data_IF_477039283992
#
_entry.id   IF_477039283992
#
_cell.length_a   1.000
_cell.length_b   1.000
_cell.length_c   1.000
_cell.angle_alpha   90.00
_cell.angle_beta   90.00
_cell.angle_gamma   90.00
#
_symmetry.space_group_name_H-M   'P 1'
#
loop_
_entity.id
_entity.type
_entity.pdbx_description
1 polymer ?
#
# COMPACT_ATOMS: atom_id res chain seq x y z
N UNK A 1 -8.70 2.42 25.62
CA UNK A 1 -8.65 2.48 23.93
C UNK A 1 -8.37 1.33 23.93
N UNK A 2 -9.84 0.58 22.54
CA UNK A 2 -10.01 -1.09 22.76
C UNK A 2 -8.85 -1.04 21.90
N UNK A 3 -8.38 -2.37 22.55
CA UNK A 3 -7.62 -3.23 21.56
C UNK A 3 -7.08 -3.45 20.33
N UNK A 4 -8.52 -3.51 19.83
CA UNK A 4 -8.85 -3.60 18.43
C UNK A 4 -8.47 -2.23 17.68
N UNK A 5 -8.54 -0.86 18.51
CA UNK A 5 -8.08 0.06 17.74
C UNK A 5 -6.47 0.11 17.29
N UNK A 6 -5.86 -0.31 18.11
CA UNK A 6 -4.25 -0.26 18.56
C UNK A 6 -3.66 -1.41 17.33
N UNK A 7 -4.18 -2.32 17.07
CA UNK A 7 -4.32 -2.78 15.92
C UNK A 7 -4.11 -2.60 14.54
N UNK A 8 -5.13 -1.83 14.60
CA UNK A 8 -5.36 -1.10 13.48
C UNK A 8 -4.33 -0.30 12.94
N UNK A 9 -4.24 0.74 13.76
CA UNK A 9 -3.63 2.02 13.64
C UNK A 9 -1.80 1.44 13.67
N UNK A 10 -1.67 -0.18 13.92
CA UNK A 10 -0.41 -0.40 13.25
C UNK A 10 0.04 -0.98 11.98
N UNK A 11 -1.43 -1.98 11.89
CA UNK A 11 -1.03 -2.71 10.32
C UNK A 11 -0.84 -1.14 9.53
N UNK A 12 -1.79 -0.13 10.35
CA UNK A 12 -1.86 1.29 8.84
C UNK A 12 -0.36 2.09 8.78
N UNK A 13 0.29 1.97 10.19
CA UNK A 13 1.28 2.88 10.03
C UNK A 13 2.41 2.04 9.38
N UNK A 14 2.79 0.62 9.42
CA UNK A 14 3.33 -0.46 9.02
C UNK A 14 3.43 -0.38 7.46
N UNK A 15 1.96 0.15 7.19
CA UNK A 15 2.25 -0.57 5.77
C UNK A 15 2.35 0.62 5.05
N UNK A 16 2.30 1.88 5.52
CA UNK A 16 2.73 3.69 5.37
C UNK A 16 4.10 3.54 5.22
N UNK A 17 5.05 3.01 6.28
CA UNK A 17 6.32 2.72 6.31
C UNK A 17 6.82 2.17 5.61
N UNK A 18 6.21 0.98 5.04
CA UNK A 18 6.78 0.17 3.98
C UNK A 18 6.47 0.57 2.84
N UNK A 19 5.56 0.84 1.86
CA UNK A 19 5.59 1.63 0.70
C UNK A 19 6.47 3.18 0.76
N UNK A 20 6.56 4.00 1.81
CA UNK A 20 7.65 5.04 2.17
C UNK A 20 9.21 4.17 2.17
N UNK A 21 9.28 3.01 1.72
CA UNK A 21 10.49 2.52 2.22
C UNK A 21 10.84 1.77 0.52
N UNK A 22 9.64 1.76 -0.12
CA UNK A 22 9.60 1.24 -1.16
C UNK A 22 9.83 2.84 -1.96
N UNK A 23 8.92 3.80 -1.43
CA UNK A 23 9.12 5.18 -2.53
C UNK A 23 10.68 5.64 -2.59
N UNK A 24 11.62 5.23 -1.36
CA UNK A 24 13.14 5.71 -1.10
C UNK A 24 13.72 5.28 -2.35
N UNK A 25 13.55 4.10 -2.47
CA UNK A 25 14.03 2.75 -3.89
C UNK A 25 13.62 3.13 -4.98
N UNK A 26 12.55 3.71 -5.32
CA UNK A 26 12.07 4.21 -6.55
C UNK A 26 12.54 5.84 -6.57
N UNK A 27 12.25 6.51 -5.85
CA UNK A 27 13.60 7.67 -5.65
C UNK A 27 14.77 7.57 -6.27
N UNK A 28 15.42 6.55 -6.12
CA UNK A 28 17.00 6.21 -6.45
C UNK A 28 16.96 5.82 -7.64
N UNK A 29 15.99 5.26 -8.07
CA UNK A 29 15.80 4.81 -9.91
C UNK A 29 14.96 6.34 -10.51
N UNK A 30 14.96 7.36 -9.77
CA UNK A 30 14.21 8.25 -11.05
C UNK A 30 12.41 8.37 -10.83
N UNK A 31 12.27 7.76 -9.98
CA UNK A 31 10.39 7.48 -10.01
C UNK A 31 9.83 8.07 -8.80
N UNK A 32 9.67 9.38 -8.67
CA UNK A 32 9.35 9.85 -7.11
C UNK A 32 7.56 9.81 -7.32
N UNK A 33 6.93 9.07 -8.05
CA UNK A 33 5.32 8.94 -7.50
C UNK A 33 5.38 8.42 -6.66
N UNK A 34 6.13 7.04 -6.26
CA UNK A 34 5.41 6.25 -5.24
C UNK A 34 5.73 7.00 -3.94
N UNK A 35 6.94 7.47 -3.42
CA UNK A 35 7.58 8.37 -2.31
C UNK A 35 6.28 9.97 -1.96
N UNK A 36 5.75 9.98 -3.43
CA UNK A 36 5.11 11.44 -3.22
C UNK A 36 3.69 10.66 -2.56
N UNK A 37 2.73 9.58 -3.08
CA UNK A 37 1.88 8.86 -2.75
C UNK A 37 2.00 8.65 -1.09
N UNK A 38 3.12 8.27 -0.94
CA UNK A 38 3.43 7.42 0.80
C UNK A 38 3.42 8.89 1.67
N UNK A 39 3.69 10.13 1.05
CA UNK A 39 3.73 11.14 1.86
C UNK A 39 3.19 11.90 1.87
N UNK A 40 1.76 12.09 0.66
CA UNK A 40 0.07 12.60 0.84
C UNK A 40 -0.44 12.02 1.63
N UNK A 41 -0.26 10.66 1.64
CA UNK A 41 -1.37 9.60 2.52
C UNK A 41 -1.10 9.64 4.31
N UNK A 42 0.51 9.99 4.30
CA UNK A 42 1.27 9.93 5.69
C UNK A 42 0.56 11.22 6.34
N UNK A 43 0.22 12.61 5.53
CA UNK A 43 -0.02 13.62 6.06
C UNK A 43 -1.75 13.58 5.98
N UNK A 44 -2.60 12.82 4.99
CA UNK A 44 -3.89 12.90 5.47
C UNK A 44 -3.92 11.97 6.24
N UNK A 45 -3.56 11.01 6.67
CA UNK A 45 -3.33 10.27 8.03
C UNK A 45 -3.08 11.10 9.54
N UNK A 46 -2.40 11.76 9.38
CA UNK A 46 -1.94 12.32 10.75
C UNK A 46 -3.14 13.89 10.97
N UNK A 47 -3.27 14.69 9.73
CA UNK A 47 -4.13 15.39 10.38
C UNK A 47 -5.53 14.94 10.59
N UNK A 48 -5.99 13.37 9.62
CA UNK A 48 -7.40 12.58 9.90
C UNK A 48 -7.51 12.05 11.83
N UNK A 49 -6.43 12.00 12.28
CA UNK A 49 -6.12 11.22 13.28
C UNK A 49 -6.90 12.55 14.23
N UNK A 50 -8.06 13.21 14.03
CA UNK A 50 -8.73 14.17 15.21
C UNK A 50 -9.57 14.13 14.59
N UNK A 51 -10.14 13.38 13.79
CA UNK A 51 -11.64 13.58 13.07
C UNK A 51 -12.05 11.92 12.80
N UNK A 52 -12.78 11.05 13.23
CA UNK A 52 -13.28 10.22 13.23
C UNK A 52 -13.72 9.87 11.66
N UNK A 53 -14.46 10.84 11.15
CA UNK A 53 -14.93 10.30 9.50
C UNK A 53 -13.90 10.55 8.91
N UNK A 54 -13.08 11.57 8.51
CA UNK A 54 -11.89 12.28 8.22
C UNK A 54 -10.88 10.57 7.87
N UNK A 55 -10.67 10.09 9.13
CA UNK A 55 -9.88 8.80 9.42
C UNK A 55 -10.22 7.73 8.74
N UNK A 56 -11.57 7.41 8.59
CA UNK A 56 -12.28 6.13 7.70
C UNK A 56 -12.39 6.63 6.73
N UNK A 57 -11.92 7.86 6.08
CA UNK A 57 -12.02 7.91 4.55
C UNK A 57 -10.53 8.05 4.08
N UNK A 58 -9.91 8.35 4.48
CA UNK A 58 -7.91 8.34 4.37
C UNK A 58 -7.40 6.64 4.58
N UNK A 59 -8.33 6.05 5.59
CA UNK A 59 -8.01 4.59 5.48
C UNK A 59 -8.66 3.80 4.13
N UNK A 60 -10.06 4.28 3.89
CA UNK A 60 -10.61 3.48 2.58
C UNK A 60 -9.80 4.03 0.92
N UNK A 61 -9.58 5.37 1.09
CA UNK A 61 -8.26 5.87 0.72
C UNK A 61 -7.10 4.61 -0.24
N UNK A 62 -6.84 4.51 1.29
CA UNK A 62 -5.34 3.69 0.93
C UNK A 62 -5.59 2.19 0.83
N UNK A 63 -6.56 1.69 1.59
CA UNK A 63 -6.63 0.36 1.07
C UNK A 63 -6.99 0.14 -0.19
N UNK A 64 -7.77 0.75 -0.66
CA UNK A 64 -8.67 0.86 -2.46
C UNK A 64 -6.46 1.21 -2.88
N UNK A 65 -5.73 1.85 -2.91
CA UNK A 65 -4.56 2.38 -3.20
C UNK A 65 -3.50 0.99 -3.59
N UNK A 66 -3.42 0.39 -2.22
CA UNK A 66 -2.95 -0.68 -1.97
C UNK A 66 -3.15 -1.73 -2.81
N UNK A 67 -4.58 -2.23 -2.99
CA UNK A 67 -5.19 -2.88 -3.89
C UNK A 67 -4.61 -2.61 -5.35
N UNK A 68 -5.33 -1.84 -5.33
CA UNK A 68 -4.80 -1.27 -7.37
C UNK A 68 -3.52 -1.35 -7.96
N UNK A 69 -2.43 -0.81 -6.50
CA UNK A 69 -1.38 -0.75 -6.86
C UNK A 69 -1.08 -2.13 -6.64
N UNK A 70 -1.03 -3.53 -5.88
CA UNK A 70 -0.91 -4.73 -5.56
C UNK A 70 -1.38 -5.39 -6.85
N UNK A 71 -2.64 -5.40 -7.35
CA UNK A 71 -3.09 -5.75 -8.71
C UNK A 71 -2.61 -5.24 -10.30
N UNK A 72 -2.44 -4.27 -10.35
CA UNK A 72 -1.30 -3.48 -11.36
C UNK A 72 0.24 -4.22 -11.26
N UNK A 73 0.50 -4.06 -10.08
CA UNK A 73 1.93 -5.21 -10.07
C UNK A 73 2.01 -6.44 -10.14
N UNK A 74 0.66 -7.58 -9.55
CA UNK A 74 0.86 -8.78 -9.94
C UNK A 74 0.42 -8.92 -11.68
N UNK A 75 -0.15 -7.98 -11.95
CA UNK A 75 -0.52 -8.22 -13.78
C UNK A 75 0.98 -7.63 -14.45
N UNK A 76 1.59 -6.63 -14.50
CA UNK A 76 2.82 -6.10 -14.86
C UNK A 76 3.90 -7.44 -14.70
N UNK A 77 4.02 -7.93 -13.22
CA UNK A 77 4.90 -9.18 -13.21
C UNK A 77 4.47 -10.15 -14.04
N UNK A 78 2.95 -10.74 -13.72
CA UNK A 78 3.07 -11.74 -14.73
C UNK A 78 2.99 -11.39 -16.25
N UNK A 79 2.83 -10.33 -17.08
CA UNK A 79 3.07 -10.01 -18.00
C UNK A 79 4.41 -10.60 -18.34
N UNK A 80 5.13 -10.21 -17.29
CA UNK A 80 6.61 -9.66 -17.44
C UNK A 80 7.72 -11.59 -17.66
N UNK A 81 6.49 -12.22 -16.93
CA UNK A 81 7.28 -13.81 -16.98
C UNK A 81 6.55 -14.60 -17.89
N UNK A 82 5.21 -14.02 -18.18
CA UNK A 82 5.06 -15.19 -19.84
C UNK A 82 4.85 -14.58 -21.08
N UNK A 83 5.47 -13.39 -21.37
CA UNK A 83 4.95 -12.46 -22.18
C UNK A 83 6.52 -12.13 -23.12
N UNK A 84 6.68 -11.25 -22.52
CA UNK A 84 8.25 -10.96 -22.73
C UNK A 84 8.76 -10.33 -21.81
N UNK A 85 9.86 -10.89 -21.00
CA UNK A 85 10.96 -10.20 -20.06
C UNK A 85 11.31 -8.72 -20.45
N UNK A 86 11.26 -7.88 -19.24
CA UNK A 86 11.71 -6.19 -19.62
C UNK A 86 13.14 -6.25 -19.51
N UNK A 87 13.64 -5.61 -20.37
CA UNK A 87 15.08 -5.34 -21.07
C UNK A 87 15.73 -4.90 -19.78
N UNK A 88 15.31 -3.96 -18.84
CA UNK A 88 15.71 -3.46 -17.55
C UNK A 88 15.93 -4.47 -16.64
N UNK A 89 17.14 -4.81 -15.78
CA UNK A 89 17.31 -5.92 -14.92
C UNK A 89 16.69 -4.82 -14.03
N UNK A 90 16.80 -3.78 -13.30
CA UNK A 90 15.71 -3.44 -11.91
C UNK A 90 14.57 -3.82 -12.02
N UNK A 91 14.04 -3.50 -13.01
CA UNK A 91 12.00 -4.03 -13.15
C UNK A 91 12.11 -5.31 -12.98
N UNK A 92 13.30 -6.19 -13.39
CA UNK A 92 12.83 -7.85 -13.49
C UNK A 92 13.03 -8.41 -12.32
N UNK A 93 13.74 -7.71 -11.26
CA UNK A 93 14.28 -8.17 -9.73
C UNK A 93 12.74 -7.20 -9.26
N UNK A 94 12.36 -6.42 -9.35
CA UNK A 94 11.22 -5.79 -8.56
C UNK A 94 10.03 -6.21 -8.87
N UNK A 95 9.63 -6.86 -10.12
CA UNK A 95 8.47 -8.00 -10.43
C UNK A 95 8.64 -9.27 -10.93
N UNK A 96 10.26 -9.25 -9.67
CA UNK A 96 10.31 -11.05 -10.04
C UNK A 96 9.49 -11.96 -8.68
N UNK A 97 9.98 -13.29 -8.26
CA UNK A 97 8.96 -13.95 -7.05
C UNK A 97 8.49 -13.05 -5.96
N UNK A 98 9.56 -12.26 -5.37
CA UNK A 98 10.37 -11.45 -4.11
C UNK A 98 9.11 -10.01 -4.23
N UNK A 99 8.97 -9.85 -5.52
CA UNK A 99 7.85 -8.24 -5.55
C UNK A 99 6.47 -8.91 -5.96
N UNK A 100 6.15 -9.92 -6.46
CA UNK A 100 4.92 -10.74 -5.80
C UNK A 100 4.24 -11.15 -4.79
N UNK A 101 5.35 -11.91 -4.30
CA UNK A 101 5.00 -12.32 -2.30
C UNK A 101 5.21 -10.64 -1.74
N UNK A 102 5.19 -9.79 -2.00
CA UNK A 102 5.14 -8.47 -1.51
C UNK A 102 3.97 -7.98 -1.97
N UNK A 103 3.36 -8.03 -3.08
CA UNK A 103 2.07 -7.62 -3.64
C UNK A 103 0.97 -8.26 -2.95
N UNK A 104 1.46 -9.43 -2.93
CA UNK A 104 0.57 -10.31 -1.72
C UNK A 104 -0.12 -10.05 -0.72
N UNK A 105 1.18 -9.58 0.03
CA UNK A 105 0.73 -9.14 1.09
C UNK A 105 0.28 -7.78 1.49
N UNK A 106 0.71 -6.68 0.35
CA UNK A 106 -0.14 -5.48 0.28
C UNK A 106 -1.70 -6.06 0.04
N UNK A 107 -1.79 -6.47 -0.94
CA UNK A 107 -3.33 -6.85 -1.23
C UNK A 107 -4.37 -7.54 -0.23
N UNK A 108 -3.58 -7.78 0.50
CA UNK A 108 -4.01 -9.22 2.03
C UNK A 108 -4.36 -7.80 2.91
N UNK A 109 -3.18 -7.48 2.79
CA UNK A 109 -3.83 -6.08 3.76
C UNK A 109 -4.51 -4.74 3.72
N UNK A 110 -4.74 -4.67 2.66
CA UNK A 110 -5.76 -3.24 1.68
C UNK A 110 -6.95 -3.95 1.56
N UNK A 111 -7.13 -4.97 1.87
CA UNK A 111 -9.09 -5.93 1.85
C UNK A 111 -8.82 -5.88 3.15
N UNK A 112 -8.14 -6.30 4.20
CA UNK A 112 -8.32 -6.12 5.86
C UNK A 112 -8.06 -5.24 6.43
N UNK A 113 -7.63 -4.06 5.79
CA UNK A 113 -8.16 -2.48 5.65
C UNK A 113 -9.35 -2.06 5.69
N UNK A 114 -9.83 -2.38 4.43
CA UNK A 114 -11.42 -2.23 4.01
C UNK A 114 -12.01 -2.95 4.91
N UNK A 115 -12.19 -4.23 4.99
CA UNK A 115 -13.43 -5.14 5.66
C UNK A 115 -13.74 -4.71 7.34
N UNK A 116 -12.98 -4.38 8.20
CA UNK A 116 -12.68 -4.09 8.89
C UNK A 116 -12.98 -2.62 9.71
N UNK A 117 -12.73 -1.52 8.32
CA UNK A 117 -13.94 -0.65 8.71
C UNK A 117 -15.03 -0.36 8.86
N UNK A 118 -15.74 -1.36 8.03
CA UNK A 118 -16.84 -1.64 7.99
C UNK A 118 -17.11 -2.15 9.10
N UNK A 119 -16.83 -2.97 10.02
CA UNK A 119 -17.12 -2.97 11.76
C UNK A 119 -17.21 -1.80 12.43
N UNK A 120 -15.82 -1.07 11.86
CA UNK A 120 -16.51 0.20 12.86
C UNK A 120 -17.27 1.28 12.43
N UNK A 121 -17.50 1.55 10.96
CA UNK A 121 -18.69 2.30 10.96
C UNK A 121 -19.94 2.15 11.29
N UNK A 122 -20.47 0.57 11.83
CA UNK A 122 -21.73 0.54 12.54
C UNK A 122 -21.58 0.48 13.55
N UNK A 123 -20.56 0.40 14.93
CA UNK A 123 -20.76 0.94 16.32
C UNK A 123 -20.03 2.49 16.31
#
# INVERSE_FOLDING_TARGET
>A
MSRNINTYFIVLSLSILAFIGKGVMYVLIGSYIPMILSLLVLGVFLISRKRNKLLLISIKFWAIALIIWSLLRILIGSLNFFVKPLTENHLHQQLGIKGTIISLIFLGTGIYLLRKRHSYSKN
#
